data_IF_562201677434
#
_entry.id   IF_562201677434
#
_cell.length_a   1.000
_cell.length_b   1.000
_cell.length_c   1.000
_cell.angle_alpha   90.00
_cell.angle_beta   90.00
_cell.angle_gamma   90.00
#
_symmetry.space_group_name_H-M   'P 1'
#
loop_
_entity.id
_entity.type
_entity.pdbx_description
1 polymer ?
#
# COMPACT_ATOMS: atom_id res chain seq x y z
N UNK A 1 37.82 -19.78 -34.90
CA UNK A 1 36.94 -20.10 -33.93
C UNK A 1 36.50 -19.71 -32.76
N UNK A 2 37.55 -20.14 -31.76
CA UNK A 2 38.12 -19.69 -30.31
C UNK A 2 37.87 -17.89 -30.44
N UNK A 3 38.75 -17.04 -31.34
CA UNK A 3 38.64 -15.74 -31.24
C UNK A 3 37.32 -15.43 -31.07
N UNK A 4 36.29 -15.86 -32.45
CA UNK A 4 35.06 -15.32 -32.62
C UNK A 4 34.16 -15.43 -31.52
N UNK A 5 34.18 -16.47 -30.25
CA UNK A 5 33.76 -17.24 -29.33
C UNK A 5 33.87 -16.16 -27.88
N UNK A 6 35.47 -15.66 -28.12
CA UNK A 6 36.11 -14.49 -26.60
C UNK A 6 35.48 -13.13 -27.11
N UNK A 7 34.79 -13.04 -28.30
CA UNK A 7 35.01 -11.60 -28.67
C UNK A 7 33.69 -11.63 -28.33
N UNK A 8 32.32 -12.79 -28.66
CA UNK A 8 31.34 -12.63 -28.49
C UNK A 8 30.94 -12.24 -26.87
N UNK A 9 31.87 -13.45 -26.02
CA UNK A 9 31.82 -13.26 -24.94
C UNK A 9 31.69 -11.88 -24.15
N UNK A 10 33.26 -11.12 -24.14
CA UNK A 10 33.70 -9.92 -23.78
C UNK A 10 32.17 -8.73 -24.44
N UNK A 11 31.19 -9.27 -25.24
CA UNK A 11 30.33 -8.30 -26.03
C UNK A 11 29.50 -8.20 -24.55
N UNK A 12 29.29 -9.56 -24.48
CA UNK A 12 27.83 -9.77 -23.87
C UNK A 12 27.84 -9.39 -22.18
N UNK A 13 29.45 -9.20 -21.99
CA UNK A 13 29.71 -8.98 -20.67
C UNK A 13 29.60 -7.45 -20.47
N UNK A 14 29.79 -6.74 -21.59
CA UNK A 14 29.63 -5.70 -21.57
C UNK A 14 28.51 -4.72 -22.04
N UNK A 15 27.59 -5.43 -22.62
CA UNK A 15 26.08 -5.54 -22.61
C UNK A 15 25.38 -5.22 -21.32
N UNK A 16 25.49 -6.45 -20.57
CA UNK A 16 25.11 -7.07 -18.88
C UNK A 16 25.38 -5.85 -17.83
N UNK A 17 26.92 -5.66 -18.08
CA UNK A 17 27.43 -4.12 -17.28
C UNK A 17 26.95 -3.19 -17.32
N UNK A 18 26.42 -2.55 -19.15
CA UNK A 18 25.67 -1.34 -19.09
C UNK A 18 24.23 -1.55 -18.93
N UNK A 19 23.77 -2.11 -19.14
CA UNK A 19 22.29 -2.78 -18.42
C UNK A 19 22.00 -2.83 -17.00
N UNK A 20 23.24 -3.17 -16.42
CA UNK A 20 23.10 -3.01 -15.13
C UNK A 20 23.06 -1.51 -14.35
N UNK A 21 24.55 -0.90 -14.98
CA UNK A 21 24.14 0.52 -14.79
C UNK A 21 23.56 1.75 -15.00
N UNK A 22 22.58 0.76 -16.31
CA UNK A 22 21.25 1.94 -16.55
C UNK A 22 20.54 1.52 -15.37
N UNK A 23 20.29 0.29 -15.10
CA UNK A 23 19.49 -0.09 -13.95
C UNK A 23 19.98 0.93 -12.51
N UNK A 24 21.08 0.54 -12.34
CA UNK A 24 21.29 1.43 -11.28
C UNK A 24 21.15 2.77 -10.95
N UNK A 25 21.18 3.42 -12.49
CA UNK A 25 21.61 5.05 -12.70
C UNK A 25 19.60 5.46 -12.21
N UNK A 26 18.56 4.38 -12.95
CA UNK A 26 17.68 4.37 -12.93
C UNK A 26 17.13 4.59 -11.48
N UNK A 27 17.58 3.71 -10.91
CA UNK A 27 17.30 3.74 -9.13
C UNK A 27 17.50 4.75 -8.52
N UNK A 28 19.01 5.39 -8.43
CA UNK A 28 19.53 6.51 -7.91
C UNK A 28 18.76 7.97 -8.76
N UNK A 29 18.12 8.06 -9.24
CA UNK A 29 17.73 9.58 -10.21
C UNK A 29 16.00 8.90 -9.54
N UNK A 30 15.60 7.89 -8.74
CA UNK A 30 14.17 7.96 -8.72
C UNK A 30 14.02 8.35 -7.11
N UNK A 31 15.35 7.88 -6.31
CA UNK A 31 15.81 8.36 -4.84
C UNK A 31 16.34 9.49 -5.01
N UNK A 32 17.52 10.44 -5.84
CA UNK A 32 17.94 11.79 -5.84
C UNK A 32 17.09 12.87 -6.78
N UNK A 33 14.94 12.05 -6.74
CA UNK A 33 14.51 13.37 -6.99
C UNK A 33 13.81 13.53 -5.80
N UNK A 34 13.75 12.80 -4.93
CA UNK A 34 13.21 12.88 -3.17
C UNK A 34 13.85 13.48 -2.29
N UNK A 35 15.11 13.79 -2.79
CA UNK A 35 16.19 14.13 -1.76
C UNK A 35 16.46 15.37 -0.91
N UNK A 36 16.92 16.37 -2.15
CA UNK A 36 17.26 17.81 -1.64
C UNK A 36 16.03 19.27 -2.00
N UNK A 37 15.26 19.40 -2.56
CA UNK A 37 14.96 20.77 -3.16
C UNK A 37 13.18 20.18 -3.73
N UNK A 38 12.19 18.65 -3.44
CA UNK A 38 10.77 19.23 -4.26
C UNK A 38 9.88 19.76 -3.10
N UNK A 39 9.55 21.13 -3.73
CA UNK A 39 8.52 21.72 -2.68
C UNK A 39 7.35 20.60 -2.51
N UNK A 40 7.02 19.74 -1.29
CA UNK A 40 5.82 19.08 -1.31
C UNK A 40 4.19 19.13 -1.91
N UNK A 41 4.32 20.82 -1.42
CA UNK A 41 3.41 21.33 -1.34
C UNK A 41 2.71 21.77 -2.96
N UNK A 42 3.88 21.64 -3.90
CA UNK A 42 3.53 21.64 -5.82
C UNK A 42 3.37 20.48 -5.86
N UNK A 43 3.18 19.47 -5.36
CA UNK A 43 2.85 17.56 -5.83
C UNK A 43 1.15 17.60 -5.71
N UNK A 44 0.50 17.29 -7.38
CA UNK A 44 -0.33 17.03 -7.30
C UNK A 44 -1.03 15.79 -7.57
N UNK A 45 -1.94 15.20 -7.45
CA UNK A 45 -2.21 13.41 -8.47
C UNK A 45 -2.11 13.34 -9.63
N UNK A 46 -1.61 14.30 -10.17
CA UNK A 46 -1.62 13.92 -11.95
C UNK A 46 -0.11 14.05 -11.66
N UNK A 47 0.66 14.46 -10.50
CA UNK A 47 2.20 13.98 -10.34
C UNK A 47 2.33 12.80 -9.38
N UNK A 48 1.47 12.35 -8.71
CA UNK A 48 1.54 10.79 -8.00
C UNK A 48 1.26 9.62 -9.58
N UNK A 49 -0.18 10.20 -10.04
CA UNK A 49 0.45 9.29 -11.02
C UNK A 49 1.19 9.17 -12.02
N UNK A 50 2.17 10.25 -12.71
CA UNK A 50 3.43 9.50 -13.10
C UNK A 50 4.56 9.14 -12.86
N UNK A 51 4.83 8.99 -11.41
CA UNK A 51 5.35 8.48 -10.57
C UNK A 51 5.50 6.55 -11.38
N UNK A 52 6.88 6.12 -11.49
CA UNK A 52 7.29 5.09 -12.23
C UNK A 52 7.11 4.20 -11.68
N UNK A 53 7.25 4.13 -10.30
CA UNK A 53 6.58 2.39 -9.11
C UNK A 53 6.27 3.34 -7.91
N UNK A 54 5.47 2.09 -7.22
CA UNK A 54 4.72 2.65 -6.19
C UNK A 54 6.21 3.37 -4.64
N UNK A 55 6.90 3.31 -4.96
CA UNK A 55 8.12 3.51 -3.82
C UNK A 55 8.13 5.27 -4.08
N UNK A 56 7.90 6.23 -5.02
CA UNK A 56 7.92 7.27 -4.58
C UNK A 56 6.64 7.86 -3.84
N UNK A 57 5.36 6.77 -4.16
CA UNK A 57 4.23 7.12 -3.70
C UNK A 57 4.16 7.07 -2.01
N UNK A 58 5.02 5.73 -1.54
CA UNK A 58 5.32 5.88 -0.46
C UNK A 58 6.14 6.58 0.12
N UNK A 59 7.62 6.85 -0.32
CA UNK A 59 8.02 8.41 -0.14
C UNK A 59 7.45 9.56 0.17
N UNK A 60 6.47 10.08 -0.85
CA UNK A 60 5.70 11.38 -0.66
C UNK A 60 4.27 11.17 0.43
N UNK A 61 4.12 10.12 0.56
CA UNK A 61 3.20 9.90 2.06
C UNK A 61 4.16 9.80 3.29
N UNK A 62 5.04 9.41 3.26
CA UNK A 62 6.29 9.46 4.49
C UNK A 62 6.90 11.34 4.63
N UNK A 63 7.00 11.65 3.82
CA UNK A 63 7.29 13.16 3.88
C UNK A 63 6.48 14.26 4.28
N UNK A 64 4.60 13.63 3.59
CA UNK A 64 3.76 14.19 3.79
C UNK A 64 2.94 14.23 5.82
N UNK A 65 3.70 13.09 5.90
CA UNK A 65 3.26 12.89 7.24
C UNK A 65 4.02 13.34 8.26
N UNK A 66 5.32 13.65 7.76
CA UNK A 66 6.32 14.14 8.70
C UNK A 66 6.24 16.08 8.49
N UNK A 67 5.40 16.78 7.48
CA UNK A 67 5.16 17.33 7.22
C UNK A 67 4.02 18.33 8.31
N UNK A 68 3.00 17.42 7.97
CA UNK A 68 1.77 17.46 8.87
C UNK A 68 2.09 17.73 10.17
N UNK A 69 3.39 17.38 10.90
CA UNK A 69 3.42 17.19 11.99
C UNK A 69 3.24 16.16 12.88
N UNK A 70 3.25 14.97 12.30
CA UNK A 70 3.11 13.50 12.75
C UNK A 70 4.77 13.36 13.46
N UNK A 71 4.34 12.75 14.56
CA UNK A 71 5.46 11.63 15.52
C UNK A 71 5.95 10.43 15.34
N UNK A 72 7.34 10.00 15.52
CA UNK A 72 7.64 8.84 15.16
C UNK A 72 7.76 8.13 13.41
N UNK A 73 7.23 9.27 12.69
CA UNK A 73 7.09 8.52 11.43
C UNK A 73 8.74 8.12 10.87
N UNK A 74 8.01 6.89 10.07
CA UNK A 74 9.47 6.55 9.75
C UNK A 74 9.01 4.94 8.01
N UNK A 75 9.70 5.36 7.37
CA UNK A 75 9.58 4.35 6.10
C UNK A 75 9.97 2.78 6.48
N UNK A 76 9.20 2.06 5.95
CA UNK A 76 10.00 0.66 6.09
C UNK A 76 10.74 0.06 4.75
N UNK A 77 11.32 -0.73 5.02
CA UNK A 77 12.60 -1.62 4.02
C UNK A 77 11.33 -2.28 3.24
N UNK A 78 11.15 -1.95 2.02
CA UNK A 78 10.69 -3.04 1.24
C UNK A 78 11.05 -4.38 1.05
N UNK A 79 12.07 -4.54 1.80
CA UNK A 79 12.30 -6.12 1.72
C UNK A 79 11.68 -6.71 2.74
N UNK A 80 11.60 -6.04 3.69
CA UNK A 80 11.10 -6.94 5.23
C UNK A 80 9.81 -6.05 5.78
N UNK A 81 9.24 -5.44 5.22
CA UNK A 81 8.01 -4.34 5.35
C UNK A 81 6.92 -4.96 5.93
N UNK A 82 6.89 -6.35 6.04
CA UNK A 82 5.55 -7.24 6.85
C UNK A 82 4.29 -6.40 5.94
N UNK A 83 3.66 -5.82 5.41
CA UNK A 83 2.70 -5.37 4.73
C UNK A 83 2.39 -3.76 5.27
N UNK A 84 3.30 -3.09 5.78
CA UNK A 84 3.22 -1.83 5.93
C UNK A 84 4.39 -0.81 5.67
N UNK A 85 3.98 0.31 4.57
CA UNK A 85 5.34 0.94 3.60
C UNK A 85 5.53 2.07 4.86
N UNK A 86 4.64 2.79 5.72
CA UNK A 86 4.72 3.79 6.74
C UNK A 86 4.04 3.35 7.99
N UNK A 87 4.86 3.74 8.78
CA UNK A 87 4.24 4.25 10.70
C UNK A 87 4.43 5.50 10.88
N UNK A 88 3.87 5.67 11.92
CA UNK A 88 3.67 7.08 12.34
C UNK A 88 2.79 6.83 13.56
N UNK A 89 2.41 8.13 14.78
CA UNK A 89 1.82 7.94 15.86
C UNK A 89 1.06 9.28 15.29
N UNK A 90 -0.14 8.99 15.30
CA UNK A 90 -1.47 10.26 15.44
C UNK A 90 -1.58 11.21 16.42
N UNK A 91 -2.37 12.29 16.38
CA UNK A 91 -2.40 13.35 17.77
C UNK A 91 -3.03 12.93 19.16
N UNK A 92 -3.37 11.94 18.90
CA UNK A 92 -4.02 11.00 20.15
C UNK A 92 -2.56 10.10 20.64
N UNK A 93 -1.59 9.92 20.34
CA UNK A 93 -0.58 9.08 20.48
C UNK A 93 -0.51 7.76 20.02
N UNK A 94 -1.62 7.35 19.33
CA UNK A 94 -1.59 5.96 18.41
C UNK A 94 -0.88 5.51 17.49
N UNK A 95 -0.25 4.54 17.61
CA UNK A 95 0.02 3.85 16.27
C UNK A 95 0.02 3.91 15.67
N UNK A 96 -0.11 3.67 14.23
CA UNK A 96 -0.95 3.78 12.59
C UNK A 96 0.09 2.93 12.18
N UNK A 97 -0.42 2.07 11.33
CA UNK A 97 0.32 1.36 9.62
C UNK A 97 -0.17 1.74 8.75
N UNK A 98 0.66 2.27 7.69
CA UNK A 98 -0.05 2.22 6.36
C UNK A 98 0.68 1.33 5.11
N UNK A 99 -0.29 1.31 4.19
CA UNK A 99 0.13 0.41 3.44
C UNK A 99 0.01 1.12 2.16
N UNK A 100 0.56 1.29 1.05
CA UNK A 100 0.37 2.82 0.12
C UNK A 100 0.17 1.68 -1.41
N UNK A 101 -0.83 1.86 -2.15
CA UNK A 101 -0.89 1.55 -3.58
C UNK A 101 -1.26 2.58 -4.48
N UNK A 102 -0.08 2.69 -5.30
CA UNK A 102 -0.23 3.47 -6.41
C UNK A 102 -0.33 2.65 -7.80
N UNK A 103 -1.89 2.74 -7.87
CA UNK A 103 -2.50 2.13 -9.34
C UNK A 103 -2.68 3.21 -9.92
N UNK A 104 -2.95 2.67 -11.42
CA UNK A 104 -3.96 3.27 -12.52
C UNK A 104 -5.23 3.29 -11.76
N UNK A 105 -5.95 4.33 -12.28
CA UNK A 105 -8.09 4.69 -11.87
C UNK A 105 -8.52 3.49 -12.50
N UNK A 106 -8.15 3.00 -13.89
CA UNK A 106 -8.64 1.66 -14.48
C UNK A 106 -8.01 0.31 -13.68
N UNK A 107 -7.49 0.46 -12.25
CA UNK A 107 -7.07 -1.04 -11.33
C UNK A 107 -7.18 -0.87 -10.22
N UNK A 108 -9.05 -0.97 -9.46
CA UNK A 108 -9.25 -1.21 -8.05
C UNK A 108 -8.00 -1.61 -7.24
N UNK A 109 -8.44 -1.56 -6.31
CA UNK A 109 -7.26 -2.02 -5.11
C UNK A 109 -7.73 -3.03 -4.52
N UNK A 110 -7.79 -4.69 -4.60
CA UNK A 110 -8.12 -5.31 -3.83
C UNK A 110 -8.00 -5.62 -2.66
N UNK A 111 -8.65 -7.02 -1.87
CA UNK A 111 -8.50 -7.48 -0.64
C UNK A 111 -6.92 -7.50 0.25
N UNK A 112 -6.37 -8.04 -0.45
CA UNK A 112 -4.49 -8.31 -0.32
C UNK A 112 -3.74 -6.62 0.26
N UNK A 113 -4.27 -5.77 -0.06
CA UNK A 113 -3.94 -4.55 0.49
C UNK A 113 -4.20 -4.59 2.09
N UNK A 114 -5.61 -4.86 2.35
CA UNK A 114 -6.33 -4.96 3.69
C UNK A 114 -5.60 -5.81 4.45
N UNK A 115 -5.69 -7.38 3.78
CA UNK A 115 -4.57 -8.41 4.50
C UNK A 115 -3.62 -7.95 4.71
N UNK A 116 -2.59 -7.27 4.12
CA UNK A 116 -1.37 -7.05 4.20
C UNK A 116 -1.07 -6.32 5.67
N UNK A 117 -1.87 -5.35 5.45
CA UNK A 117 -1.76 -4.05 6.30
C UNK A 117 -2.45 -4.39 7.85
N UNK A 118 -3.16 -5.03 7.96
CA UNK A 118 -4.16 -5.27 9.21
C UNK A 118 -2.81 -6.95 10.12
N UNK A 119 -2.49 -7.37 8.63
CA UNK A 119 -1.69 -8.89 9.46
C UNK A 119 -0.54 -8.31 10.23
N UNK A 120 0.82 -7.18 9.63
CA UNK A 120 1.56 -6.39 10.32
C UNK A 120 1.55 -5.69 11.36
N UNK A 121 -0.06 -5.22 11.84
CA UNK A 121 -0.34 -4.28 12.80
C UNK A 121 0.43 -4.99 14.54
N UNK A 122 0.50 -6.08 14.53
CA UNK A 122 0.93 -6.60 15.88
C UNK A 122 2.56 -6.64 15.60
N UNK A 123 3.12 -6.54 14.75
CA UNK A 123 4.71 -6.11 14.31
C UNK A 123 4.81 -4.94 14.89
N UNK A 124 4.33 -4.09 14.33
CA UNK A 124 4.81 -2.37 14.32
C UNK A 124 3.91 -1.76 15.63
N UNK A 125 3.56 -3.11 16.64
CA UNK A 125 2.43 -3.00 17.88
C UNK A 125 1.79 -1.59 17.35
N UNK A 126 1.05 -1.82 16.15
CA UNK A 126 0.02 -0.78 15.79
C UNK A 126 -1.04 -1.02 16.19
N UNK A 127 -2.08 0.39 16.84
CA UNK A 127 -3.43 -0.08 16.91
C UNK A 127 -4.42 0.13 15.85
N UNK A 128 -3.90 1.41 14.70
CA UNK A 128 -5.07 1.66 13.60
C UNK A 128 -3.81 1.37 12.57
N UNK A 129 -4.66 0.83 11.56
CA UNK A 129 -4.37 0.46 9.95
C UNK A 129 -5.25 0.93 9.00
N UNK A 130 -4.46 1.66 7.90
CA UNK A 130 -4.65 2.65 6.97
C UNK A 130 -4.04 2.08 5.93
N UNK A 131 -5.05 1.79 4.48
CA UNK A 131 -4.78 1.49 2.92
C UNK A 131 -5.04 2.90 2.58
N UNK A 132 -3.64 3.43 1.86
CA UNK A 132 -4.08 4.89 1.03
C UNK A 132 -3.57 4.26 -0.54
N UNK A 133 -4.54 4.63 -1.25
CA UNK A 133 -4.75 4.71 -3.06
C UNK A 133 -4.89 5.53 -3.76
N UNK A 134 -4.09 5.89 -4.74
CA UNK A 134 -4.39 6.67 -5.67
C UNK A 134 -5.12 6.69 -6.94
N UNK A 135 -6.19 5.11 -6.67
CA UNK A 135 -7.15 4.56 -7.31
C UNK A 135 -8.25 4.25 -6.86
N UNK A 136 -8.95 3.20 -6.32
CA UNK A 136 -10.53 3.13 -6.04
C UNK A 136 -10.33 1.56 -5.62
N UNK A 137 -11.15 1.12 -4.52
CA UNK A 137 -11.26 0.01 -3.76
C UNK A 137 -12.20 -0.40 -4.41
N UNK A 138 -12.10 -2.23 -4.42
CA UNK A 138 -12.86 -3.08 -4.73
C UNK A 138 -13.96 -3.00 -3.83
N UNK A 139 -15.04 -3.40 -4.03
CA UNK A 139 -16.43 -3.35 -3.00
C UNK A 139 -16.10 -4.84 -1.89
N UNK A 140 -15.37 -5.85 -1.79
CA UNK A 140 -14.72 -6.93 -1.12
C UNK A 140 -13.41 -6.04 -0.27
N UNK A 141 -13.30 -5.54 -0.85
CA UNK A 141 -11.68 -4.59 -0.58
C UNK A 141 -12.14 -3.97 0.88
N UNK A 142 -14.03 -2.89 0.69
CA UNK A 142 -14.23 -1.86 1.65
C UNK A 142 -15.01 -3.03 2.60
N UNK A 143 -15.71 -3.89 2.00
CA UNK A 143 -16.67 -5.24 2.98
C UNK A 143 -15.28 -5.46 4.47
N UNK A 144 -14.03 -6.36 3.51
CA UNK A 144 -12.93 -6.75 4.69
C UNK A 144 -12.39 -5.38 5.52
N UNK A 145 -12.32 -4.23 5.00
CA UNK A 145 -11.78 -2.78 5.50
C UNK A 145 -12.95 -2.89 6.85
N UNK A 146 -14.17 -2.72 6.35
CA UNK A 146 -14.87 -2.54 7.50
C UNK A 146 -15.06 -3.31 8.39
N UNK A 147 -15.14 -4.57 8.01
CA UNK A 147 -14.99 -5.57 9.18
C UNK A 147 -13.79 -5.50 10.14
N UNK A 148 -12.53 -5.32 9.58
CA UNK A 148 -11.48 -5.11 10.40
C UNK A 148 -10.62 -4.16 10.66
N UNK A 149 -11.75 -2.55 10.81
CA UNK A 149 -11.76 -1.48 11.00
C UNK A 149 -10.08 -0.85 10.26
N UNK A 150 -10.33 -0.98 9.12
CA UNK A 150 -9.01 -0.53 8.77
C UNK A 150 -9.36 0.28 7.99
N UNK A 151 -8.65 1.87 8.56
CA UNK A 151 -9.21 3.04 7.20
C UNK A 151 -8.96 2.66 5.32
N UNK A 152 -9.90 2.67 5.06
CA UNK A 152 -9.09 3.19 3.23
C UNK A 152 -9.55 4.65 3.02
N UNK A 153 -8.46 5.42 2.49
CA UNK A 153 -8.25 6.86 2.05
C UNK A 153 -7.97 6.26 0.46
N UNK A 154 -9.03 6.58 -0.15
CA UNK A 154 -9.01 6.00 -2.12
C UNK A 154 -8.80 7.41 -2.57
N UNK A 155 -8.62 7.48 -3.72
CA UNK A 155 -8.11 8.79 -4.95
C UNK A 155 -8.89 10.17 -4.35
N UNK A 156 -10.10 9.89 -4.02
CA UNK A 156 -10.95 11.22 -3.91
C UNK A 156 -10.78 11.56 -2.38
N UNK A 157 -10.32 10.94 -1.41
CA UNK A 157 -9.93 11.17 -0.20
C UNK A 157 -8.42 12.15 -0.31
N UNK A 158 -7.40 11.26 -0.74
CA UNK A 158 -6.39 11.92 -1.58
C UNK A 158 -5.83 13.18 -2.04
N UNK A 159 -6.94 12.98 -3.01
CA UNK A 159 -6.89 14.51 -3.56
C UNK A 159 -7.34 16.02 -2.26
N UNK A 160 -8.43 15.58 -1.69
CA UNK A 160 -8.39 16.35 -0.48
C UNK A 160 -7.54 16.21 0.07
N UNK A 161 -6.67 15.66 1.17
CA UNK A 161 -5.66 15.52 1.89
C UNK A 161 -4.47 16.39 1.34
N UNK A 162 -4.04 16.04 -0.54
CA UNK A 162 -3.34 16.78 -1.19
C UNK A 162 -3.36 18.34 -1.35
N UNK A 163 -4.53 18.63 -0.97
CA UNK A 163 -5.32 20.16 -1.61
C UNK A 163 -5.24 20.66 -0.25
N UNK A 164 -6.10 20.11 0.43
CA UNK A 164 -5.97 21.16 2.64
C UNK A 164 -3.92 21.01 2.86
N UNK A 165 -3.60 20.16 2.12
CA UNK A 165 -1.83 20.36 2.69
C UNK A 165 -1.31 21.50 1.93
N UNK A 166 -1.80 21.50 0.63
CA UNK A 166 -1.10 22.81 -0.47
C UNK A 166 -1.40 24.13 0.13
N UNK A 167 -2.90 24.23 0.34
CA UNK A 167 -3.94 25.35 0.87
C UNK A 167 -2.95 25.51 2.28
N UNK A 168 -2.71 24.61 2.99
CA UNK A 168 -2.34 25.26 4.54
C UNK A 168 -3.30 24.95 6.01
N UNK A 169 -4.07 23.79 5.35
CA UNK A 169 -4.90 23.16 6.58
C UNK A 169 -4.94 22.00 6.65
N UNK A 170 -3.72 22.10 7.84
CA UNK A 170 -3.02 21.04 8.02
C UNK A 170 -4.34 20.45 9.32
N UNK A 171 -5.03 20.87 9.42
CA UNK A 171 -6.14 20.51 10.32
C UNK A 171 -6.82 19.52 9.83
N UNK A 172 -7.47 19.56 8.47
CA UNK A 172 -8.43 19.58 8.06
C UNK A 172 -7.55 18.14 7.67
N UNK A 173 -6.28 18.07 6.76
CA UNK A 173 -5.35 16.94 6.23
C UNK A 173 -5.22 15.69 7.24
N UNK A 174 -5.38 16.27 8.53
CA UNK A 174 -5.02 15.09 9.30
C UNK A 174 -6.46 14.69 9.80
N UNK A 175 -7.30 15.40 9.74
CA UNK A 175 -8.67 14.84 10.20
C UNK A 175 -8.98 13.67 9.24
N UNK A 176 -8.65 13.87 7.77
CA UNK A 176 -8.95 12.95 7.05
C UNK A 176 -8.38 11.37 7.31
N UNK A 177 -6.57 11.91 7.10
CA UNK A 177 -6.59 11.09 8.12
C UNK A 177 -6.75 10.35 8.78
N UNK A 178 -6.87 11.08 9.86
CA UNK A 178 -7.26 10.55 11.65
C UNK A 178 -8.78 9.63 11.40
N UNK A 179 -9.82 10.41 10.30
CA UNK A 179 -11.23 9.54 10.65
C UNK A 179 -11.30 8.23 10.94
N UNK A 180 -12.52 8.01 11.63
CA UNK A 180 -12.48 6.50 12.02
C UNK A 180 -12.55 5.64 10.74
N UNK A 181 -12.44 4.61 10.59
CA UNK A 181 -12.73 3.51 9.62
C UNK A 181 -14.04 3.53 9.47
N UNK A 182 -15.04 3.19 8.29
CA UNK A 182 -16.45 2.90 7.67
C UNK A 182 -16.64 1.53 8.25
N UNK A 183 -17.11 1.33 9.26
CA UNK A 183 -17.57 0.32 10.21
C UNK A 183 -18.90 -0.09 9.67
N UNK A 184 -19.12 -1.87 9.42
CA UNK A 184 -19.84 -2.82 8.31
C UNK A 184 -20.09 -3.53 9.79
N UNK A 185 -20.67 -3.07 10.58
CA UNK A 185 -21.05 -3.87 11.87
C UNK A 185 -22.29 -4.43 11.86
N UNK A 186 -23.58 -3.80 10.90
CA UNK A 186 -24.83 -3.97 10.62
C UNK A 186 -24.93 -5.09 9.59
N UNK A 187 -23.60 -5.81 8.81
CA UNK A 187 -24.08 -6.82 8.14
C UNK A 187 -24.14 -7.95 8.41
N UNK A 188 -23.37 -8.06 9.45
CA UNK A 188 -22.91 -9.39 10.33
C UNK A 188 -24.11 -9.51 11.11
N UNK A 189 -24.91 -8.48 11.99
CA UNK A 189 -26.26 -8.66 12.30
C UNK A 189 -27.30 -8.98 11.88
N UNK A 190 -27.50 -8.60 10.39
CA UNK A 190 -28.51 -8.47 9.37
C UNK A 190 -28.40 -9.73 8.55
N UNK A 191 -27.09 -10.53 8.76
CA UNK A 191 -26.48 -11.54 7.67
C UNK A 191 -26.82 -12.73 8.72
N UNK A 192 -28.53 -13.06 8.78
CA UNK A 192 -29.26 -13.77 9.45
C UNK A 192 -28.56 -14.86 9.46
N UNK A 193 -28.94 -15.28 10.41
CA UNK A 193 -28.97 -17.24 10.67
C UNK A 193 -28.55 -18.22 9.59
N UNK A 194 -29.60 -17.91 8.67
CA UNK A 194 -29.68 -18.84 7.34
C UNK A 194 -28.64 -18.29 6.91
N UNK A 195 -28.08 -17.09 6.52
CA UNK A 195 -27.01 -17.35 5.12
C UNK A 195 -25.52 -17.91 5.80
N UNK A 196 -25.53 -17.89 7.47
CA UNK A 196 -24.19 -18.62 7.81
C UNK A 196 -24.28 -19.90 7.53
N UNK A 197 -25.88 -20.74 7.37
CA UNK A 197 -26.25 -21.98 7.20
C UNK A 197 -25.21 -22.40 6.07
N UNK A 198 -25.06 -21.36 4.73
CA UNK A 198 -24.42 -21.76 3.46
C UNK A 198 -23.13 -21.35 3.75
N UNK A 199 -22.28 -22.19 4.58
CA UNK A 199 -20.76 -23.10 4.27
C UNK A 199 -21.07 -23.54 2.95
N UNK A 200 -21.18 -23.23 1.90
CA UNK A 200 -21.23 -23.56 0.81
C UNK A 200 -19.47 -25.23 0.91
N UNK A 201 -20.80 -26.44 0.74
CA UNK A 201 -20.16 -27.37 1.29
C UNK A 201 -18.84 -27.61 -0.04
N UNK A 202 -17.62 -27.77 -0.06
CA UNK A 202 -16.84 -27.87 -0.85
C UNK A 202 -16.60 -29.56 -0.94
N UNK A 203 -17.78 -30.14 -2.08
CA UNK A 203 -18.43 -31.36 -2.57
C UNK A 203 -16.72 -32.40 -2.81
N UNK A 204 -16.29 -31.62 -3.17
CA UNK A 204 -14.41 -32.13 -3.74
C UNK A 204 -14.11 -32.42 -2.97
N UNK A 205 -13.73 -31.59 -1.59
CA UNK A 205 -13.07 -31.68 -0.25
C UNK A 205 -13.56 -32.90 0.68
N UNK A 206 -14.73 -32.75 0.67
CA UNK A 206 -15.32 -33.63 1.38
C UNK A 206 -15.69 -35.22 0.72
N UNK A 207 -15.49 -35.60 -0.53
CA UNK A 207 -15.37 -36.50 -1.12
C UNK A 207 -13.95 -37.09 -0.86
N UNK A 208 -12.80 -36.40 -0.69
CA UNK A 208 -11.69 -36.49 -0.92
C UNK A 208 -10.91 -37.09 0.43
N UNK A 209 -11.87 -36.41 1.49
CA UNK A 209 -11.59 -36.46 2.93
C UNK A 209 -12.42 -38.00 3.07
N UNK A 210 -13.47 -38.38 2.66
CA UNK A 210 -14.15 -39.36 2.90
C UNK A 210 -13.50 -40.67 2.05
N UNK A 211 -12.75 -40.69 1.22
CA UNK A 211 -11.70 -41.55 0.32
C UNK A 211 -10.53 -41.86 1.33
N UNK A 212 -10.09 -40.94 1.83
CA UNK A 212 -8.91 -41.12 2.93
C UNK A 212 -9.18 -41.59 3.81
N UNK A 213 -10.28 -41.69 4.60
CA UNK A 213 -10.58 -42.09 5.61
C UNK A 213 -10.65 -43.43 5.73
N UNK A 214 -11.46 -43.69 4.82
CA UNK A 214 -12.57 -45.45 4.57
C UNK A 214 -11.08 -46.06 4.15
N UNK A 215 -9.82 -45.87 4.14
CA UNK A 215 -9.10 -46.64 3.90
C UNK A 215 -8.27 -46.79 4.80
#
# INVERSE_FOLDING_TARGET
MIYILFVLFVVVIITLSLWVLSLARKQKKSVLLFEENYDLKAITIADIDRMEDGSGFEMYLYRLLIELGYSGVYKTLGSRDFGADVVFTDREGVRNVIQAKRYSTEYPVGISAVQEVFSCMRYYKAKKAIVITSSHFTESCETLAGINFVKLIDRTDLIHVIEAFRDGDMIEARDIIEAEPRMILESWSEANSNTLHEVRKDYKAEKYVKKVISK
#
